data_IF_175428505036
#
_entry.id   IF_175428505036
#
_cell.length_a   1.000
_cell.length_b   1.000
_cell.length_c   1.000
_cell.angle_alpha   90.00
_cell.angle_beta   90.00
_cell.angle_gamma   90.00
#
_symmetry.space_group_name_H-M   'P 1'
#
loop_
_entity.id
_entity.type
_entity.pdbx_description
1 polymer ?
#
# COMPACT_ATOMS: atom_id res chain seq x y z
N UNK A 1 17.10 -54.19 -39.24
CA UNK A 1 15.39 -54.19 -39.51
C UNK A 1 15.16 -54.95 -38.12
N UNK A 2 15.52 -54.31 -36.98
CA UNK A 2 14.71 -55.18 -35.42
C UNK A 2 14.29 -53.90 -34.82
N UNK A 3 12.56 -53.54 -34.77
CA UNK A 3 11.69 -52.96 -33.64
C UNK A 3 11.58 -53.64 -32.62
N UNK A 4 11.03 -53.24 -31.45
CA UNK A 4 10.14 -53.93 -30.50
C UNK A 4 10.49 -54.11 -28.71
N UNK A 5 10.05 -53.32 -28.31
CA UNK A 5 10.05 -53.08 -26.98
C UNK A 5 9.93 -54.12 -25.63
N UNK A 6 10.38 -53.80 -24.45
CA UNK A 6 9.76 -54.12 -22.98
C UNK A 6 10.02 -55.33 -22.24
N UNK A 7 10.51 -55.45 -20.96
CA UNK A 7 10.14 -55.29 -19.70
C UNK A 7 10.98 -55.11 -19.01
N UNK A 8 11.12 -54.12 -18.26
CA UNK A 8 10.58 -53.89 -16.71
C UNK A 8 11.03 -54.38 -15.63
N UNK A 9 11.95 -53.78 -14.97
CA UNK A 9 12.67 -53.72 -14.01
C UNK A 9 12.21 -53.29 -12.69
N UNK A 10 12.22 -53.91 -11.30
CA UNK A 10 11.56 -53.33 -10.12
C UNK A 10 12.27 -52.95 -9.09
N UNK A 11 12.33 -50.98 -8.76
CA UNK A 11 12.06 -51.03 -7.41
C UNK A 11 13.84 -51.06 -6.64
N UNK A 12 14.26 -49.92 -6.20
CA UNK A 12 14.19 -48.91 -5.32
C UNK A 12 14.31 -49.71 -3.52
N UNK A 13 16.05 -48.69 -3.43
CA UNK A 13 15.74 -48.26 -2.24
C UNK A 13 17.33 -47.33 -1.85
N UNK A 14 17.26 -46.20 -2.28
CA UNK A 14 18.65 -45.78 -1.49
C UNK A 14 18.25 -43.74 -1.68
N UNK A 15 18.92 -43.70 -0.30
CA UNK A 15 18.60 -42.38 0.63
C UNK A 15 19.02 -40.99 -0.22
N UNK A 16 18.24 -39.89 0.07
CA UNK A 16 19.40 -38.76 -0.57
C UNK A 16 18.27 -37.65 0.57
N UNK A 17 18.59 -37.34 1.97
CA UNK A 17 18.28 -36.09 2.23
C UNK A 17 18.66 -34.67 2.08
N UNK A 18 18.29 -33.71 1.97
CA UNK A 18 17.97 -32.85 1.32
C UNK A 18 18.80 -31.70 2.29
N UNK A 19 19.75 -30.78 1.57
CA UNK A 19 20.39 -29.62 1.74
C UNK A 19 19.52 -28.79 2.44
N UNK A 20 19.82 -28.06 3.33
CA UNK A 20 18.75 -26.59 3.31
C UNK A 20 18.62 -25.42 2.41
N UNK A 21 17.46 -25.21 1.69
CA UNK A 21 17.50 -24.35 0.92
C UNK A 21 17.59 -22.61 1.22
N UNK A 22 18.15 -22.01 0.62
CA UNK A 22 18.37 -20.72 0.99
C UNK A 22 17.18 -19.70 0.59
N UNK A 23 15.98 -19.73 1.85
CA UNK A 23 14.89 -18.84 1.49
C UNK A 23 14.59 -17.90 2.77
N UNK A 24 15.28 -17.34 3.68
CA UNK A 24 15.21 -16.84 4.80
C UNK A 24 16.09 -15.33 5.00
N UNK A 25 15.71 -14.59 3.71
CA UNK A 25 16.14 -13.33 3.76
C UNK A 25 15.22 -12.51 2.51
N UNK A 26 13.91 -12.21 3.35
CA UNK A 26 13.35 -10.94 3.12
C UNK A 26 11.95 -10.95 4.14
N UNK A 27 12.24 -10.82 5.16
CA UNK A 27 10.53 -10.27 5.66
C UNK A 27 10.98 -9.30 6.56
N UNK A 28 11.22 -7.87 6.22
CA UNK A 28 10.94 -6.92 7.05
C UNK A 28 10.89 -5.75 5.97
N UNK A 29 9.48 -6.51 6.01
CA UNK A 29 8.22 -4.83 5.51
C UNK A 29 7.13 -4.60 6.30
N UNK A 30 7.01 -3.29 6.51
CA UNK A 30 5.28 -2.24 7.33
C UNK A 30 5.28 -2.75 8.51
N UNK A 31 6.49 -2.34 9.59
CA UNK A 31 5.35 -1.70 10.91
C UNK A 31 6.14 -0.29 10.81
N UNK A 32 4.94 0.53 11.08
CA UNK A 32 5.18 1.53 12.38
C UNK A 32 5.36 1.17 13.60
N UNK A 33 6.38 1.42 14.46
CA UNK A 33 5.95 1.43 16.11
C UNK A 33 4.99 1.19 16.31
N UNK A 34 5.01 0.09 16.93
CA UNK A 34 3.66 -0.89 16.74
C UNK A 34 3.36 -0.41 19.17
N UNK A 35 2.62 0.37 18.40
CA UNK A 35 1.81 1.12 19.78
C UNK A 35 0.76 -0.07 19.82
N UNK A 36 0.33 -0.90 20.61
CA UNK A 36 -1.15 -1.91 20.89
C UNK A 36 -1.97 -0.84 21.61
N UNK A 37 -2.58 -0.66 20.83
CA UNK A 37 -4.23 0.27 21.28
C UNK A 37 -4.88 -0.52 21.92
N UNK A 38 -4.86 -0.32 23.20
CA UNK A 38 -6.52 -0.55 23.88
C UNK A 38 -8.09 -0.48 22.82
N UNK A 39 -8.03 -1.81 22.20
CA UNK A 39 -9.73 -1.30 20.80
C UNK A 39 -10.63 -1.25 21.89
N UNK A 40 -11.08 -1.41 23.41
CA UNK A 40 -11.86 -0.89 24.13
C UNK A 40 -12.17 0.65 24.16
N UNK A 41 -11.11 1.38 24.00
CA UNK A 41 -11.03 2.91 24.03
C UNK A 41 -11.41 3.03 22.84
N UNK A 42 -11.09 2.61 21.25
CA UNK A 42 -11.56 3.08 20.13
C UNK A 42 -12.81 3.04 19.77
N UNK A 43 -13.44 4.52 19.74
CA UNK A 43 -14.60 5.01 19.16
C UNK A 43 -15.23 4.21 17.55
N UNK A 44 -15.73 3.64 17.69
CA UNK A 44 -15.78 3.14 16.13
C UNK A 44 -17.07 3.99 15.47
N UNK A 45 -16.93 4.75 14.42
CA UNK A 45 -18.32 5.76 13.90
C UNK A 45 -19.36 4.61 12.86
N UNK A 46 -20.63 4.83 13.33
CA UNK A 46 -21.61 4.13 12.51
C UNK A 46 -21.21 4.03 11.24
N UNK A 47 -21.42 2.40 11.42
CA UNK A 47 -21.67 1.99 9.48
C UNK A 47 -22.33 2.64 8.74
N UNK A 48 -22.60 3.00 7.61
CA UNK A 48 -23.58 3.51 6.53
C UNK A 48 -24.52 2.37 6.73
N UNK A 49 -25.92 2.89 6.87
CA UNK A 49 -27.11 1.61 6.34
C UNK A 49 -27.10 1.42 5.02
N UNK A 50 -26.79 2.64 4.03
CA UNK A 50 -27.04 2.41 2.72
C UNK A 50 -26.05 1.60 1.99
N UNK A 51 -26.64 0.54 1.27
CA UNK A 51 -25.57 -0.18 -0.19
C UNK A 51 -25.26 0.98 -1.00
N UNK A 52 -23.83 0.47 -1.86
CA UNK A 52 -22.86 1.26 -2.64
C UNK A 52 -23.71 0.33 -3.33
N UNK A 53 -23.88 0.32 -4.80
CA UNK A 53 -23.80 -0.77 -5.96
C UNK A 53 -22.30 -0.82 -6.26
N UNK A 54 -22.05 -1.72 -7.31
CA UNK A 54 -20.43 -2.24 -7.40
C UNK A 54 -19.95 -1.18 -8.62
N UNK A 55 -20.79 -1.07 -9.45
CA UNK A 55 -20.34 -0.18 -10.62
C UNK A 55 -19.94 1.40 -10.46
N UNK A 56 -21.30 1.82 -9.31
CA UNK A 56 -20.68 3.22 -8.19
C UNK A 56 -19.34 3.13 -7.32
N UNK A 57 -18.84 1.77 -6.88
CA UNK A 57 -17.65 1.20 -6.31
C UNK A 57 -16.58 1.66 -7.52
N UNK A 58 -16.51 0.48 -8.62
CA UNK A 58 -15.91 0.25 -9.49
C UNK A 58 -15.60 1.77 -10.52
N UNK A 59 -16.04 2.88 -10.49
CA UNK A 59 -15.61 4.19 -10.72
C UNK A 59 -14.80 4.80 -10.60
N UNK A 60 -14.54 4.08 -8.94
CA UNK A 60 -12.98 4.95 -8.36
C UNK A 60 -12.10 4.14 -8.68
N UNK A 61 -10.84 5.19 -9.04
CA UNK A 61 -9.63 4.34 -9.76
C UNK A 61 -9.16 4.55 -8.42
N UNK A 62 -8.38 3.44 -8.01
CA UNK A 62 -7.95 3.11 -6.56
C UNK A 62 -6.26 2.35 -7.39
N UNK A 63 -5.34 2.65 -6.75
CA UNK A 63 -3.87 2.84 -7.11
C UNK A 63 -2.84 2.61 -6.16
N UNK A 64 -2.06 1.34 -6.53
CA UNK A 64 -1.09 1.51 -5.80
C UNK A 64 0.09 2.52 -6.33
N UNK A 65 0.47 3.14 -5.26
CA UNK A 65 1.50 4.42 -6.34
C UNK A 65 2.76 4.06 -4.70
N UNK A 66 4.26 4.29 -5.90
CA UNK A 66 5.18 4.73 -5.28
C UNK A 66 5.74 5.36 -4.89
N UNK A 67 6.37 6.26 -3.65
CA UNK A 67 6.51 7.32 -3.02
C UNK A 67 7.86 7.81 -3.58
N UNK A 68 8.11 8.78 -4.82
CA UNK A 68 9.49 9.28 -5.17
C UNK A 68 10.19 10.21 -4.40
N UNK A 69 9.38 11.04 -4.11
CA UNK A 69 9.71 12.56 -3.34
C UNK A 69 8.67 12.80 -2.32
N UNK A 70 8.92 12.88 -1.57
CA UNK A 70 7.71 14.01 -0.20
C UNK A 70 8.76 14.96 0.72
N UNK A 71 7.81 16.43 0.60
CA UNK A 71 8.62 17.70 0.96
C UNK A 71 7.36 18.18 2.05
N UNK A 72 7.93 18.30 3.02
CA UNK A 72 6.69 19.53 3.85
C UNK A 72 6.37 20.58 2.75
N UNK A 73 5.04 21.15 2.60
CA UNK A 73 4.54 22.55 1.99
C UNK A 73 5.04 23.87 2.63
N UNK A 74 5.73 24.19 2.01
CA UNK A 74 6.16 25.83 2.74
C UNK A 74 4.64 26.59 3.22
N UNK A 75 5.00 27.27 4.57
CA UNK A 75 3.75 27.87 4.83
C UNK A 75 2.66 26.65 5.32
N UNK A 76 2.68 25.69 5.55
CA UNK A 76 1.64 24.99 5.82
C UNK A 76 2.15 23.90 7.09
N UNK A 77 1.51 23.87 8.12
CA UNK A 77 1.85 22.66 9.53
C UNK A 77 1.73 21.78 8.93
N UNK A 78 0.94 21.43 8.33
CA UNK A 78 -0.13 20.09 8.26
C UNK A 78 0.59 19.09 6.92
N UNK A 79 0.72 20.21 5.97
CA UNK A 79 0.57 19.45 4.12
C UNK A 79 2.26 18.88 3.96
N UNK A 80 2.16 17.46 3.44
CA UNK A 80 3.22 17.33 3.09
C UNK A 80 2.92 16.85 0.99
N UNK A 81 3.81 17.40 0.24
CA UNK A 81 3.35 17.33 -0.86
C UNK A 81 4.58 16.33 -0.97
N UNK A 82 3.62 15.08 -2.32
CA UNK A 82 4.55 13.77 -2.65
C UNK A 82 4.30 13.72 -4.15
N UNK A 83 5.89 13.13 -4.44
CA UNK A 83 6.15 13.04 -6.13
C UNK A 83 6.10 11.54 -5.88
N UNK A 84 5.05 10.98 -6.84
CA UNK A 84 4.68 9.68 -7.00
C UNK A 84 4.56 8.58 -8.24
N UNK A 85 4.90 7.40 -8.22
CA UNK A 85 4.74 6.75 -9.28
C UNK A 85 3.47 5.98 -9.38
N UNK A 86 2.52 6.31 -10.48
CA UNK A 86 1.64 5.23 -10.85
C UNK A 86 1.15 4.17 -11.46
N UNK A 87 2.30 4.38 -12.16
CA UNK A 87 2.69 3.11 -12.95
C UNK A 87 2.26 4.11 -14.67
N UNK A 88 1.85 5.13 -14.79
CA UNK A 88 1.37 5.47 -15.95
C UNK A 88 2.92 6.23 -16.73
N UNK A 89 4.00 6.06 -15.83
CA UNK A 89 5.06 6.52 -16.76
C UNK A 89 5.08 8.33 -16.84
N UNK A 90 4.29 9.00 -16.00
CA UNK A 90 4.06 10.33 -15.44
C UNK A 90 4.58 10.47 -13.70
N UNK A 91 4.95 11.43 -13.36
CA UNK A 91 4.97 11.78 -12.20
C UNK A 91 3.77 12.29 -11.37
N UNK A 92 3.22 11.89 -10.48
CA UNK A 92 1.57 12.75 -9.91
C UNK A 92 1.91 13.55 -8.92
N UNK A 93 1.60 14.35 -8.58
CA UNK A 93 1.52 15.36 -7.18
C UNK A 93 0.37 14.99 -6.51
N UNK A 94 0.17 14.51 -5.40
CA UNK A 94 -0.53 15.14 -4.65
C UNK A 94 -0.35 15.45 -3.05
N UNK A 95 -1.28 16.30 -2.50
CA UNK A 95 -0.96 16.85 -1.29
C UNK A 95 -1.67 15.87 -0.28
N UNK A 96 -1.15 15.77 1.30
CA UNK A 96 -1.76 15.03 1.92
C UNK A 96 -1.64 15.98 3.61
N UNK A 97 -2.77 15.96 4.59
CA UNK A 97 -2.86 16.65 5.54
C UNK A 97 -2.13 15.62 6.95
N UNK A 98 -1.42 15.20 6.57
CA UNK A 98 -0.73 13.94 7.08
C UNK A 98 0.45 14.00 8.12
N UNK A 99 0.93 15.72 8.13
CA UNK A 99 2.51 16.43 8.56
C UNK A 99 2.38 15.66 10.24
N UNK A 100 0.90 16.20 10.97
CA UNK A 100 1.14 16.18 12.17
C UNK A 100 1.53 14.48 12.58
N UNK A 101 1.65 13.45 11.64
CA UNK A 101 1.45 12.17 11.77
C UNK A 101 2.63 11.18 11.46
N UNK A 102 3.70 12.00 10.16
CA UNK A 102 5.06 11.58 10.08
C UNK A 102 5.72 12.26 9.19
N UNK A 103 6.87 12.49 9.23
CA UNK A 103 7.95 13.07 8.88
C UNK A 103 8.06 12.72 7.16
N UNK A 104 8.79 13.54 6.43
CA UNK A 104 8.66 13.51 4.85
C UNK A 104 9.68 11.94 4.40
N UNK A 105 11.08 12.05 5.68
CA UNK A 105 11.97 10.93 5.33
C UNK A 105 11.19 9.59 5.50
N UNK A 106 10.14 9.12 5.81
CA UNK A 106 9.69 8.08 6.51
C UNK A 106 8.71 7.78 5.41
N UNK A 107 8.69 8.29 4.97
CA UNK A 107 7.11 7.78 3.69
C UNK A 107 8.10 7.81 2.47
N UNK A 108 9.15 8.58 1.47
CA UNK A 108 10.22 8.27 0.67
C UNK A 108 10.53 6.80 0.77
N UNK A 109 9.96 6.45 -0.90
CA UNK A 109 10.43 4.63 -0.79
C UNK A 109 9.23 3.74 -0.17
N UNK A 110 8.06 4.47 0.33
CA UNK A 110 7.29 3.73 0.99
C UNK A 110 6.24 3.31 -0.24
N UNK A 111 5.23 2.12 -0.40
CA UNK A 111 4.31 1.81 -1.09
C UNK A 111 2.88 2.49 -0.80
N UNK A 112 2.35 2.91 -0.74
CA UNK A 112 1.09 3.52 -0.53
C UNK A 112 -0.14 3.62 -1.54
N UNK A 113 -1.63 3.56 -1.07
CA UNK A 113 -2.79 4.07 -1.91
C UNK A 113 -2.81 4.56 -2.14
N UNK A 114 -3.49 5.44 -3.38
CA UNK A 114 -4.11 6.52 -3.90
C UNK A 114 -5.30 6.57 -4.52
N UNK A 115 -6.38 7.52 -4.78
CA UNK A 115 -7.07 7.32 -5.27
C UNK A 115 -6.62 8.26 -6.90
N UNK A 116 -6.79 7.84 -8.36
CA UNK A 116 -6.17 8.69 -9.13
C UNK A 116 -7.01 9.80 -10.22
N UNK A 117 -8.05 9.09 -10.06
CA UNK A 117 -9.11 9.57 -10.60
C UNK A 117 -10.29 10.55 -10.46
N UNK A 118 -9.68 11.52 -8.98
CA UNK A 118 -10.59 12.85 -8.82
C UNK A 118 -9.96 14.07 -9.73
N UNK A 119 -10.94 14.90 -9.67
CA UNK A 119 -10.61 16.16 -10.30
C UNK A 119 -9.54 16.74 -9.30
N UNK A 120 -8.32 17.17 -9.95
CA UNK A 120 -6.99 17.98 -9.47
C UNK A 120 -8.16 19.19 -8.50
N UNK A 121 -7.43 19.64 -7.35
CA UNK A 121 -7.33 20.31 -6.17
C UNK A 121 -6.39 20.86 -5.69
N UNK A 122 -6.66 22.36 -5.97
CA UNK A 122 -5.07 23.60 -5.95
C UNK A 122 -5.58 23.64 -4.37
N UNK A 123 -4.18 23.41 -3.60
CA UNK A 123 -3.75 23.25 -2.43
C UNK A 123 -2.50 24.04 -2.52
N UNK A 124 -2.66 25.08 -1.12
CA UNK A 124 -1.60 26.29 -1.21
C UNK A 124 -1.37 26.40 -2.77
N UNK A 125 -1.84 26.69 -3.89
CA UNK A 125 -1.14 27.25 -4.95
C UNK A 125 -0.92 25.90 -5.86
N UNK A 126 -0.69 24.71 -5.26
CA UNK A 126 -0.44 23.60 -5.57
C UNK A 126 -1.43 22.62 -6.11
N UNK A 127 -1.82 21.66 -7.50
CA UNK A 127 -2.58 21.00 -8.44
C UNK A 127 -2.18 19.98 -6.70
N UNK A 128 -3.21 19.45 -6.20
CA UNK A 128 -3.36 17.71 -5.54
C UNK A 128 -4.26 17.29 -6.89
N UNK A 129 -3.54 16.05 -7.32
CA UNK A 129 -4.37 15.34 -8.69
C UNK A 129 -4.15 13.92 -7.88
N UNK A 130 -5.20 13.67 -6.59
CA UNK A 130 -5.58 12.47 -6.30
C UNK A 130 -5.79 12.39 -4.74
N UNK A 131 -6.06 11.61 -4.17
CA UNK A 131 -5.83 11.53 -2.23
C UNK A 131 -5.59 10.20 -2.30
N UNK A 132 -4.09 10.29 -1.43
CA UNK A 132 -4.04 9.27 -0.29
C UNK A 132 -4.44 8.89 0.24
N UNK A 133 -4.60 7.49 0.50
CA UNK A 133 -5.36 6.81 1.67
C UNK A 133 -4.84 6.44 2.98
N UNK A 134 -5.86 7.02 4.11
CA UNK A 134 -5.62 6.85 5.64
C UNK A 134 -6.80 6.13 6.23
N UNK A 135 -6.62 5.39 6.91
CA UNK A 135 -7.33 4.83 8.10
C UNK A 135 -7.26 6.13 9.08
N UNK A 136 -8.23 6.16 9.63
CA UNK A 136 -8.44 7.29 10.48
C UNK A 136 -9.10 6.58 11.86
N UNK A 137 -9.18 6.69 12.92
CA UNK A 137 -9.99 6.45 13.84
C UNK A 137 -10.07 7.66 15.60
N UNK A 138 -10.95 7.33 15.84
CA UNK A 138 -11.07 8.33 17.40
C UNK A 138 -10.36 6.86 18.47
N UNK A 139 -9.73 7.31 19.34
CA UNK A 139 -9.03 6.47 20.32
C UNK A 139 -8.69 7.58 21.49
N UNK A 140 -9.84 7.02 22.97
CA UNK A 140 -9.65 8.32 24.02
C UNK A 140 -10.22 10.18 23.82
N UNK A 141 -10.45 10.85 22.72
CA UNK A 141 -11.23 11.49 21.98
C UNK A 141 -9.70 12.02 21.55
N UNK A 142 -8.85 11.34 21.02
CA UNK A 142 -8.00 12.37 19.91
C UNK A 142 -8.27 11.19 18.70
N UNK A 143 -8.01 12.01 17.74
CA UNK A 143 -7.73 11.26 15.99
C UNK A 143 -6.64 10.79 15.83
N UNK A 144 -6.06 9.29 15.89
CA UNK A 144 -5.48 8.27 15.45
C UNK A 144 -5.42 8.47 13.65
N UNK A 145 -4.36 8.43 13.06
CA UNK A 145 -4.20 8.40 11.33
C UNK A 145 -3.11 7.07 11.30
N UNK A 146 -3.63 6.19 10.14
CA UNK A 146 -2.36 5.33 9.64
C UNK A 146 -2.60 5.69 8.09
N UNK A 147 -1.39 5.91 7.26
CA UNK A 147 -1.76 5.92 6.37
C UNK A 147 -1.61 4.31 5.37
N UNK A 148 -2.50 4.19 4.34
CA UNK A 148 -2.37 2.35 3.87
C UNK A 148 -1.58 2.52 3.15
N UNK A 149 0.03 2.00 3.65
CA UNK A 149 1.17 1.22 3.15
C UNK A 149 0.78 -0.46 2.85
N UNK A 150 1.24 -1.11 1.53
CA UNK A 150 1.39 -1.98 1.25
C UNK A 150 2.71 -2.21 1.04
N UNK A 151 3.16 -3.44 0.95
CA UNK A 151 4.01 -4.32 0.55
C UNK A 151 5.12 -3.85 -0.63
N UNK A 152 6.36 -3.73 -0.36
CA UNK A 152 7.39 -2.98 -1.43
C UNK A 152 7.02 -3.61 -2.65
N UNK A 153 6.83 -4.68 -2.38
CA UNK A 153 6.94 -5.91 -3.86
C UNK A 153 5.66 -5.43 -4.81
N UNK A 154 4.60 -4.91 -3.97
CA UNK A 154 3.42 -4.54 -5.29
C UNK A 154 3.87 -3.70 -6.21
N UNK A 155 3.84 -3.94 -7.80
CA UNK A 155 3.83 -2.66 -8.71
C UNK A 155 3.27 -1.42 -8.71
N UNK A 156 3.76 -0.54 -8.61
CA UNK A 156 2.69 1.10 -8.72
C UNK A 156 1.63 1.08 -10.67
N UNK A 157 0.88 1.25 -10.08
CA UNK A 157 -0.68 1.25 -11.33
C UNK A 157 -0.83 -0.40 -10.78
N UNK A 158 -0.50 -1.70 -9.56
CA UNK A 158 -1.63 -1.84 -9.27
C UNK A 158 -3.34 -1.64 -9.51
N UNK A 159 -4.01 -2.10 -9.50
CA UNK A 159 -5.43 -1.49 -9.24
C UNK A 159 -6.18 -2.36 -8.09
N UNK A 160 -6.73 -1.45 -7.36
CA UNK A 160 -7.63 -1.98 -6.19
C UNK A 160 -8.96 -2.43 -6.56
N UNK A 161 -9.60 -3.26 -6.11
CA UNK A 161 -11.22 -3.56 -6.50
C UNK A 161 -11.31 -3.91 -5.00
#
# INVERSE_FOLDING_TARGET
>A
MKSLDAKKGDNKAETAESKPNAFEAAVAGVSAPSVQLDLSKVKIEPLFEEFVDFDTFAKSDFRVVKVKECEAVKKSKKLLKFVLDDGSGKDRTILSGIHEYYEPEELVGKTCVAITNLPPRPMMGIPSEGMLISAVYEYDGREGLNLLMLDDVIPAGAKLY
#
